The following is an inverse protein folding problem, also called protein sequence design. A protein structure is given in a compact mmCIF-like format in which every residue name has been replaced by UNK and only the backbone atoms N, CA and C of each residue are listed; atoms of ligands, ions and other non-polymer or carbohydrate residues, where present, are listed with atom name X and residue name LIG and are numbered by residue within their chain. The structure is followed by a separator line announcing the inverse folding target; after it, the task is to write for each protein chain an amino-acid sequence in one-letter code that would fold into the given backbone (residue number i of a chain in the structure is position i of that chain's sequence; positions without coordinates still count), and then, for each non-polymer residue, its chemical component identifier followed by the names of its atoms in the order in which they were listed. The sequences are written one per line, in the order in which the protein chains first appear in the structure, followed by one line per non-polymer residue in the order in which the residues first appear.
data_IF_380897696633
#
_entry.id   IF_380897696633
#
_cell.length_a   1.000
_cell.length_b   1.000
_cell.length_c   1.000
_cell.angle_alpha   90.00
_cell.angle_beta   90.00
_cell.angle_gamma   90.00
#
_symmetry.space_group_name_H-M   'P 1'
#
loop_
_entity.id
_entity.type
_entity.pdbx_description
1 polymer ?
#
# COMPACT_ATOMS: atom_id res chain seq x y z
N UNK A 1 11.04 -26.30 15.26
CA UNK A 1 11.24 -25.52 15.92
C UNK A 1 10.71 -24.89 14.60
N UNK A 2 10.15 -23.49 15.30
CA UNK A 2 9.25 -22.26 14.99
C UNK A 2 8.96 -21.33 13.28
N UNK A 3 8.26 -21.01 13.37
CA UNK A 3 7.91 -19.78 12.63
C UNK A 3 7.24 -19.93 11.26
N UNK A 4 6.43 -21.12 10.84
CA UNK A 4 5.72 -19.52 9.43
C UNK A 4 5.01 -19.19 9.21
N UNK A 5 4.93 -17.63 10.14
CA UNK A 5 4.52 -16.29 9.74
C UNK A 5 5.34 -15.28 9.28
N UNK A 6 5.63 -15.25 8.35
CA UNK A 6 6.29 -13.72 7.61
C UNK A 6 6.10 -14.23 5.87
N UNK A 7 6.03 -14.98 5.49
CA UNK A 7 6.08 -14.92 3.87
C UNK A 7 5.42 -13.95 2.85
N UNK A 8 4.01 -14.01 2.75
CA UNK A 8 3.24 -13.16 2.20
C UNK A 8 3.59 -11.97 1.81
N UNK A 9 3.70 -10.93 2.95
CA UNK A 9 4.08 -9.63 2.62
C UNK A 9 5.29 -9.16 1.80
N UNK A 10 6.52 -10.24 2.54
CA UNK A 10 8.00 -10.14 1.68
C UNK A 10 7.84 -10.34 0.49
N UNK A 11 6.87 -11.67 0.36
CA UNK A 11 6.26 -11.92 -1.61
C UNK A 11 5.92 -10.73 -2.20
N UNK A 12 5.03 -10.30 -1.46
CA UNK A 12 4.37 -8.72 -2.11
C UNK A 12 5.44 -7.47 -2.55
N UNK A 13 6.62 -7.45 -1.82
CA UNK A 13 7.14 -6.57 -2.08
C UNK A 13 8.78 -7.14 -3.03
N UNK A 14 8.98 -8.27 -3.13
CA UNK A 14 9.53 -9.32 -4.11
C UNK A 14 9.29 -8.88 -5.75
N UNK A 15 7.81 -8.84 -5.75
CA UNK A 15 6.79 -8.91 -6.61
C UNK A 15 6.85 -7.19 -7.13
N UNK A 16 6.47 -6.68 -6.39
CA UNK A 16 6.65 -5.25 -6.58
C UNK A 16 8.22 -4.79 -6.87
N UNK A 17 9.34 -5.08 -6.31
CA UNK A 17 10.60 -5.03 -6.76
C UNK A 17 11.14 -5.24 -8.29
N UNK A 18 10.78 -6.59 -8.29
CA UNK A 18 10.77 -6.91 -9.65
C UNK A 18 9.75 -6.54 -10.59
N UNK A 19 8.29 -5.73 -10.48
CA UNK A 19 7.71 -4.92 -11.51
C UNK A 19 8.62 -3.35 -11.60
N UNK A 20 9.04 -3.41 -10.95
CA UNK A 20 9.15 -1.41 -10.51
C UNK A 20 10.82 -1.47 -10.64
N UNK A 21 11.54 -2.34 -10.78
CA UNK A 21 13.09 -2.35 -10.99
C UNK A 21 13.52 -1.39 -9.92
N UNK A 22 12.69 -1.56 -8.94
CA UNK A 22 13.74 -0.82 -7.55
C UNK A 22 13.44 -1.07 -6.53
N UNK A 23 14.58 -1.57 -5.47
CA UNK A 23 14.26 -1.86 -4.41
C UNK A 23 13.92 -1.48 -3.25
N UNK A 24 12.07 -1.48 -3.45
CA UNK A 24 11.43 -0.62 -2.26
C UNK A 24 11.70 -1.79 -0.70
N UNK A 25 11.55 -1.39 0.14
CA UNK A 25 11.31 -1.59 1.70
C UNK A 25 10.34 -1.07 1.64
N UNK A 26 9.78 -1.71 2.95
CA UNK A 26 8.85 -1.14 4.04
C UNK A 26 8.75 0.02 4.28
N UNK A 27 9.85 0.42 4.79
CA UNK A 27 10.61 1.83 5.44
C UNK A 27 9.91 3.16 4.19
N UNK A 28 9.88 3.15 3.09
CA UNK A 28 9.94 3.74 1.76
C UNK A 28 8.42 3.97 1.53
N UNK A 29 7.72 2.74 1.74
CA UNK A 29 6.19 2.69 1.68
C UNK A 29 5.63 3.67 3.11
N UNK A 30 5.88 3.10 4.00
CA UNK A 30 6.12 4.14 4.68
C UNK A 30 6.05 5.26 4.80
N UNK A 31 7.06 5.65 4.52
CA UNK A 31 7.67 6.86 4.07
C UNK A 31 7.04 7.90 3.15
N UNK A 32 6.06 7.02 2.52
CA UNK A 32 4.95 7.69 1.04
C UNK A 32 3.64 8.15 1.88
N UNK A 33 3.22 7.68 3.29
CA UNK A 33 2.40 7.84 3.68
C UNK A 33 2.81 8.50 5.08
N UNK A 34 3.92 9.11 5.20
CA UNK A 34 3.89 9.84 6.57
C UNK A 34 3.61 11.25 6.37
N UNK A 35 2.75 11.58 7.63
CA UNK A 35 2.30 12.39 7.84
C UNK A 35 0.91 12.45 7.64
N UNK A 36 0.61 11.15 7.07
CA UNK A 36 -1.31 11.08 7.00
C UNK A 36 -1.73 10.66 8.05
N UNK A 37 -2.29 11.17 8.99
CA UNK A 37 -3.55 10.58 9.97
C UNK A 37 -4.81 9.26 9.43
N UNK A 38 -4.99 8.43 10.67
CA UNK A 38 -6.14 8.28 10.44
C UNK A 38 -7.79 8.83 10.10
N UNK A 39 -7.72 9.85 10.43
CA UNK A 39 -8.61 11.07 9.97
C UNK A 39 -8.57 11.23 8.24
N UNK A 40 -7.52 11.33 7.82
CA UNK A 40 -7.29 11.32 6.34
C UNK A 40 -7.45 9.96 5.85
N UNK A 41 -7.19 9.47 6.54
CA UNK A 41 -7.57 7.48 5.81
C UNK A 41 -9.11 7.48 5.76
N UNK A 42 -10.17 8.00 6.60
CA UNK A 42 -11.46 8.20 6.58
C UNK A 42 -11.93 8.58 5.59
N UNK A 43 -10.96 9.73 4.77
CA UNK A 43 -11.44 10.91 3.84
C UNK A 43 -11.05 10.31 2.67
N UNK A 44 -12.61 9.88 1.95
CA UNK A 44 -12.31 8.96 0.49
C UNK A 44 -11.54 10.20 -0.50
N UNK A 45 -11.30 10.94 -0.63
CA UNK A 45 -10.01 11.81 -1.57
C UNK A 45 -8.85 11.64 -0.97
N UNK A 46 -8.29 12.00 0.53
CA UNK A 46 -7.09 11.70 1.13
C UNK A 46 -6.54 10.44 0.63
N UNK A 47 -7.26 9.38 1.12
CA UNK A 47 -7.29 8.05 1.24
C UNK A 47 -6.75 7.83 -1.01
N UNK A 48 -7.72 8.13 -1.65
CA UNK A 48 -7.58 7.76 -2.79
C UNK A 48 -6.30 8.64 -3.10
N UNK A 49 -5.82 10.02 -2.82
CA UNK A 49 -5.30 10.75 -3.15
C UNK A 49 -3.81 9.77 -2.71
N UNK A 50 -3.53 9.44 -1.61
CA UNK A 50 -2.31 8.87 -1.01
C UNK A 50 -2.30 7.04 -1.92
N UNK A 51 -3.53 6.74 -1.91
CA UNK A 51 -3.12 5.34 -3.00
C UNK A 51 -2.36 5.63 -4.40
N UNK A 52 -3.24 6.55 -4.83
CA UNK A 52 -2.58 7.16 -6.02
C UNK A 52 -1.01 7.33 -6.13
N UNK A 53 -0.72 7.86 -4.82
CA UNK A 53 0.85 8.17 -4.80
C UNK A 53 1.78 7.19 -4.54
N UNK A 54 1.06 6.70 -3.81
CA UNK A 54 1.73 4.85 -3.21
C UNK A 54 2.42 4.33 -4.60
N UNK A 55 0.81 4.11 -5.69
CA UNK A 55 0.73 3.37 -6.41
C UNK A 55 1.63 3.79 -7.90
N UNK A 56 1.99 5.14 -8.01
CA UNK A 56 2.93 5.84 -8.75
C UNK A 56 4.24 5.71 -8.27
N UNK A 57 4.52 5.99 -7.17
CA UNK A 57 5.80 5.93 -6.62
C UNK A 57 6.50 4.18 -6.77
N UNK A 58 5.48 3.01 -6.28
CA UNK A 58 5.80 1.77 -6.98
C UNK A 58 5.78 1.37 -7.88
N UNK A 59 5.52 2.16 -9.15
CA UNK A 59 5.20 1.43 -10.75
C UNK A 59 4.27 0.68 -10.80
N UNK A 60 3.11 0.71 -9.86
CA UNK A 60 1.86 0.27 -10.05
C UNK A 60 1.54 0.70 -10.39
N UNK A 61 0.38 0.29 -11.75
CA UNK A 61 -0.79 1.00 -12.00
C UNK A 61 -2.67 0.54 -11.63
N UNK A 62 -2.61 0.57 -10.92
CA UNK A 62 -4.17 0.41 -9.89
C UNK A 62 -5.49 0.84 -10.91
N UNK A 63 -6.14 -0.17 -11.69
CA UNK A 63 -7.21 -0.15 -11.88
C UNK A 63 -8.11 0.48 -10.90
N UNK A 64 -9.36 0.94 -11.63
CA UNK A 64 -10.43 1.51 -10.36
C UNK A 64 -11.48 0.43 -9.55
N UNK A 65 -11.02 -0.67 -10.31
CA UNK A 65 -11.68 -1.93 -9.18
C UNK A 65 -10.87 -2.09 -8.22
N UNK A 66 -9.37 -2.41 -8.12
CA UNK A 66 -8.49 -2.23 -7.62
C UNK A 66 -8.35 -1.02 -6.40
N UNK A 67 -8.69 0.04 -6.85
CA UNK A 67 -8.87 1.46 -5.98
C UNK A 67 -9.71 0.96 -5.55
N UNK A 68 -11.27 0.84 -5.61
CA UNK A 68 -12.01 0.38 -4.62
C UNK A 68 -11.71 -0.49 -3.64
N UNK A 69 -11.35 -2.00 -3.90
CA UNK A 69 -10.92 -2.65 -3.13
C UNK A 69 -9.63 -2.37 -2.13
N UNK A 70 -9.02 -1.67 -2.87
CA UNK A 70 -8.03 -0.74 -1.23
C UNK A 70 -9.14 0.03 -0.51
N UNK A 71 -9.53 0.99 -1.01
CA UNK A 71 -10.53 1.74 -0.01
C UNK A 71 -11.15 1.42 0.73
N UNK A 72 -11.72 0.03 0.68
CA UNK A 72 -13.11 -0.76 1.29
C UNK A 72 -11.82 -1.53 2.57
N UNK A 73 -10.86 -2.07 2.15
CA UNK A 73 -10.09 -2.57 2.97
C UNK A 73 -9.56 -1.74 3.86
N UNK A 74 -8.85 -0.59 3.81
CA UNK A 74 -8.55 0.30 4.59
C UNK A 74 -9.51 0.83 5.28
N UNK A 75 -10.94 1.18 5.17
CA UNK A 75 -11.78 1.66 5.50
C UNK A 75 -12.33 0.40 6.86
N UNK A 76 -12.80 -1.00 6.65
CA UNK A 76 -12.75 -1.85 7.35
C UNK A 76 -11.33 -2.60 8.11
N UNK A 77 -10.88 -1.91 8.35
CA UNK A 77 -9.47 -1.73 9.14
C UNK A 77 -9.39 -0.88 10.18
N UNK A 78 -9.85 0.47 10.08
CA UNK A 78 -10.28 2.03 10.58
C UNK A 78 -11.13 1.45 11.85
N UNK A 79 -12.38 0.91 11.35
CA UNK A 79 -13.06 0.72 11.89
C UNK A 79 -14.53 1.72 11.61
#
# INVERSE_FOLDING_TARGET
MAKAKGKKTSDLLKKINKKSKKKWKMDDIKSLAKGITKKDLKDDKKLADLIKKVSKAVGVKLSDKQMASVKKQVHEKLG
#
